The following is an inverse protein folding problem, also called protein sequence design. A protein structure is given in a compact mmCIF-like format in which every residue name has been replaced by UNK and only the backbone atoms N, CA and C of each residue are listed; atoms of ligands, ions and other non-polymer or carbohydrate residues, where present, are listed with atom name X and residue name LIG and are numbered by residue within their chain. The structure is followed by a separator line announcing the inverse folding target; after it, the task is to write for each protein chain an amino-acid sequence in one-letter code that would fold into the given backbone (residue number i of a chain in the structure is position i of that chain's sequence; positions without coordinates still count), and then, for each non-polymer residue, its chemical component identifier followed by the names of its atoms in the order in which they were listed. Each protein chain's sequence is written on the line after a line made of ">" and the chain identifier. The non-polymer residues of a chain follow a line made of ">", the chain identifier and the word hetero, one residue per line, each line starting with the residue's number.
data_IF_096499131681
#
_entry.id   IF_096499131681
#
_cell.length_a   1.000
_cell.length_b   1.000
_cell.length_c   1.000
_cell.angle_alpha   90.00
_cell.angle_beta   90.00
_cell.angle_gamma   90.00
#
_symmetry.space_group_name_H-M   'P 1'
#
loop_
_entity.id
_entity.type
_entity.pdbx_description
1 polymer ?
#
# COMPACT_ATOMS: atom_id res chain seq x y z
N UNK A 1 25.71 20.57 -8.55
CA UNK A 1 26.17 20.04 -6.85
C UNK A 1 25.65 21.19 -5.93
N UNK A 2 25.74 20.86 -4.60
CA UNK A 2 25.24 21.54 -3.35
C UNK A 2 25.61 22.88 -3.38
N UNK A 3 26.78 22.74 -4.06
CA UNK A 3 27.33 24.10 -4.17
C UNK A 3 26.92 25.36 -5.40
N UNK A 4 26.39 24.73 -6.37
CA UNK A 4 26.07 25.30 -6.98
C UNK A 4 24.51 25.91 -6.80
N UNK A 5 23.69 24.76 -5.94
CA UNK A 5 22.21 25.43 -4.99
C UNK A 5 22.89 26.49 -4.19
N UNK A 6 23.72 26.55 -3.76
CA UNK A 6 23.98 27.73 -2.44
C UNK A 6 24.14 29.16 -3.37
N UNK A 7 25.22 28.68 -4.18
CA UNK A 7 25.92 29.53 -5.19
C UNK A 7 24.06 30.51 -5.93
N UNK A 8 23.37 29.85 -5.96
CA UNK A 8 22.35 30.27 -7.21
C UNK A 8 21.10 30.67 -6.16
N UNK A 9 21.43 30.33 -4.75
CA UNK A 9 19.96 30.77 -3.90
C UNK A 9 20.34 32.25 -3.46
N UNK A 10 22.03 32.77 -3.70
CA UNK A 10 21.97 34.06 -2.94
C UNK A 10 22.28 34.68 -4.71
N UNK A 11 21.54 34.41 -5.73
CA UNK A 11 21.71 35.23 -6.72
C UNK A 11 20.90 36.70 -7.01
N UNK A 12 20.81 37.66 -7.59
CA UNK A 12 20.17 38.96 -7.64
C UNK A 12 19.02 38.43 -8.07
N UNK A 13 17.85 38.94 -8.27
CA UNK A 13 16.38 38.66 -8.93
C UNK A 13 16.26 39.20 -10.17
N UNK A 14 17.73 39.42 -10.67
CA UNK A 14 17.88 40.17 -12.37
C UNK A 14 18.92 39.24 -13.06
N UNK A 15 19.15 38.12 -12.11
CA UNK A 15 20.05 37.34 -12.69
C UNK A 15 19.33 35.75 -13.12
N UNK A 16 19.97 34.91 -13.92
CA UNK A 16 19.35 33.71 -14.19
C UNK A 16 19.54 32.96 -13.12
N UNK A 17 20.77 32.60 -12.65
CA UNK A 17 20.32 31.52 -11.71
C UNK A 17 20.00 32.65 -10.53
N UNK A 18 19.08 32.18 -9.94
CA UNK A 18 18.25 33.00 -8.44
C UNK A 18 17.54 31.64 -7.81
N UNK A 19 16.73 32.30 -6.41
CA UNK A 19 16.01 31.57 -5.83
C UNK A 19 15.14 31.61 -6.59
N UNK A 20 14.44 31.77 -7.36
CA UNK A 20 13.27 32.04 -7.80
C UNK A 20 13.49 30.62 -9.23
N UNK A 21 14.76 30.46 -9.56
CA UNK A 21 14.86 29.43 -10.91
C UNK A 21 14.57 28.28 -9.70
N UNK A 22 15.20 28.00 -8.60
CA UNK A 22 15.14 26.43 -7.65
C UNK A 22 13.86 26.36 -7.25
N UNK A 23 12.90 27.31 -7.17
CA UNK A 23 11.64 27.14 -6.89
C UNK A 23 10.72 26.75 -7.89
N UNK A 24 11.19 27.19 -9.44
CA UNK A 24 10.23 27.03 -10.25
C UNK A 24 10.80 25.29 -10.65
N UNK A 25 11.94 25.04 -10.25
CA UNK A 25 12.26 23.79 -10.80
C UNK A 25 11.98 22.70 -9.32
N UNK A 26 11.84 22.75 -8.44
CA UNK A 26 11.86 22.21 -6.84
C UNK A 26 10.40 22.43 -6.16
N UNK A 27 9.73 23.18 -6.92
CA UNK A 27 8.71 24.01 -5.86
C UNK A 27 9.18 24.60 -4.33
N UNK A 28 8.32 23.72 -3.39
CA UNK A 28 8.53 24.08 -1.62
C UNK A 28 9.67 23.34 -1.20
N UNK A 29 10.04 22.09 -2.16
CA UNK A 29 11.27 21.59 -1.54
C UNK A 29 12.82 21.83 -2.27
N UNK A 30 12.31 23.55 -2.49
CA UNK A 30 13.95 24.30 -3.05
C UNK A 30 14.52 25.22 -1.44
N UNK A 31 13.69 25.48 -0.43
CA UNK A 31 13.58 25.35 0.76
C UNK A 31 14.67 24.35 1.50
N UNK A 32 14.44 23.46 1.66
CA UNK A 32 14.78 22.14 1.92
C UNK A 32 16.43 22.02 1.56
N UNK A 33 16.41 22.05 -0.22
CA UNK A 33 17.97 21.87 -1.00
C UNK A 33 18.74 23.08 -0.85
N UNK A 34 18.35 24.36 -0.11
CA UNK A 34 19.03 25.77 -0.26
C UNK A 34 19.36 25.50 1.72
N UNK A 35 18.58 25.05 2.61
CA UNK A 35 19.00 24.97 3.85
C UNK A 35 20.55 23.88 3.72
N UNK A 36 20.19 22.80 3.07
CA UNK A 36 21.13 21.78 2.89
C UNK A 36 22.37 22.29 2.11
N UNK A 37 22.57 22.59 1.37
CA UNK A 37 23.36 23.09 0.74
C UNK A 37 24.02 24.47 1.29
N UNK A 38 23.66 24.56 2.41
CA UNK A 38 24.04 25.52 3.37
C UNK A 38 24.60 25.17 4.56
N UNK A 39 24.34 23.53 4.83
CA UNK A 39 24.71 22.91 5.48
C UNK A 39 23.90 22.47 6.97
N UNK A 40 22.64 23.24 6.41
CA UNK A 40 21.57 23.28 7.69
C UNK A 40 20.74 22.33 7.84
N UNK A 41 20.73 21.52 9.02
CA UNK A 41 19.49 20.44 9.03
C UNK A 41 18.88 20.53 10.65
N UNK A 42 17.49 21.13 10.32
CA UNK A 42 17.03 21.72 11.75
C UNK A 42 16.43 20.39 12.12
N UNK A 43 15.88 19.02 11.38
CA UNK A 43 15.49 18.16 11.67
C UNK A 43 16.57 16.61 12.63
N UNK A 44 16.08 17.15 13.62
CA UNK A 44 16.57 15.98 14.31
C UNK A 44 16.10 14.15 14.53
N UNK A 45 16.74 13.39 14.88
CA UNK A 45 16.54 11.99 14.70
C UNK A 45 15.73 12.05 16.02
N UNK A 46 15.45 12.91 16.93
CA UNK A 46 14.63 12.74 18.43
C UNK A 46 13.13 13.74 17.37
N UNK A 47 12.75 14.61 16.54
CA UNK A 47 11.78 14.89 15.90
C UNK A 47 11.61 13.86 14.98
N UNK A 48 11.95 13.24 14.44
CA UNK A 48 11.41 12.12 13.04
C UNK A 48 11.04 11.08 14.52
N UNK A 49 11.59 10.54 15.16
CA UNK A 49 10.64 9.60 16.15
C UNK A 49 9.54 10.28 16.87
N UNK A 50 9.47 11.16 17.32
CA UNK A 50 7.80 12.05 17.99
C UNK A 50 7.28 12.44 16.64
N UNK A 51 7.44 12.45 15.10
CA UNK A 51 6.68 12.47 14.60
C UNK A 51 4.87 12.11 14.45
N UNK A 52 4.12 12.74 14.01
CA UNK A 52 2.90 11.60 14.45
C UNK A 52 2.09 12.28 12.94
N UNK A 53 1.80 11.28 11.98
CA UNK A 53 1.24 11.91 11.05
C UNK A 53 -0.34 11.80 10.83
N UNK A 54 -0.52 13.23 10.65
CA UNK A 54 -2.14 13.42 10.51
C UNK A 54 -3.24 12.19 9.60
N UNK A 55 -2.62 11.37 8.71
CA UNK A 55 -3.54 10.90 7.97
C UNK A 55 -2.68 9.40 8.32
N UNK A 56 -3.15 8.63 8.60
CA UNK A 56 -2.71 7.16 9.34
C UNK A 56 -3.24 6.60 7.96
N UNK A 57 -2.64 5.62 7.14
CA UNK A 57 -2.11 4.54 6.53
C UNK A 57 -1.04 3.86 6.20
N UNK A 58 -1.20 2.64 6.51
CA UNK A 58 -0.26 1.42 6.26
C UNK A 58 -0.04 0.95 4.41
N UNK A 59 0.71 1.04 3.94
CA UNK A 59 0.66 0.79 2.45
C UNK A 59 1.81 -0.26 2.05
N UNK A 60 1.83 -0.82 1.29
CA UNK A 60 2.40 -2.08 0.69
C UNK A 60 2.58 -2.00 -0.63
N UNK A 61 3.70 -1.84 -1.35
CA UNK A 61 4.07 -2.01 -2.55
C UNK A 61 4.95 -2.93 -3.45
N UNK A 62 4.73 -3.65 -4.48
CA UNK A 62 5.78 -5.01 -4.87
C UNK A 62 6.23 -4.48 -6.33
N UNK A 63 7.35 -3.98 -7.21
CA UNK A 63 7.72 -4.41 -8.39
C UNK A 63 8.34 -5.54 -8.83
N UNK A 64 6.91 -6.01 -9.71
CA UNK A 64 7.22 -8.07 -9.94
C UNK A 64 8.77 -7.89 -11.17
N UNK A 65 9.62 -9.20 -10.69
CA UNK A 65 11.00 -9.41 -11.42
C UNK A 65 10.79 -9.54 -12.93
N UNK A 66 9.89 -9.86 -13.27
CA UNK A 66 9.51 -10.05 -14.79
C UNK A 66 7.82 -9.68 -14.65
N UNK A 67 6.78 -9.25 -16.08
CA UNK A 67 5.71 -9.02 -16.24
C UNK A 67 4.81 -10.49 -16.04
N UNK A 68 3.75 -10.06 -15.18
CA UNK A 68 3.09 -11.11 -14.97
C UNK A 68 1.73 -11.20 -15.84
N UNK A 69 0.93 -12.56 -15.84
CA UNK A 69 -0.59 -12.58 -16.00
C UNK A 69 -1.24 -12.28 -14.96
N UNK A 70 -2.90 -11.52 -15.39
CA UNK A 70 -3.41 -11.36 -14.63
C UNK A 70 -3.67 -12.09 -13.23
N UNK A 71 -3.59 -13.57 -13.86
CA UNK A 71 -4.05 -14.64 -13.04
C UNK A 71 -2.89 -15.01 -12.09
N UNK A 72 -1.78 -14.87 -12.26
CA UNK A 72 -0.64 -14.37 -11.57
C UNK A 72 -0.18 -13.41 -10.34
N UNK A 73 -0.55 -12.26 -11.13
CA UNK A 73 -0.52 -11.40 -10.56
C UNK A 73 -1.83 -10.72 -9.19
N UNK A 74 -2.61 -11.43 -9.51
CA UNK A 74 -3.90 -12.09 -8.82
C UNK A 74 -2.95 -12.61 -7.25
N UNK A 75 -2.61 -13.48 -7.40
CA UNK A 75 -1.80 -15.01 -6.17
C UNK A 75 -0.90 -13.24 -5.39
N UNK A 76 -0.52 -12.75 -6.21
CA UNK A 76 0.70 -11.97 -5.37
C UNK A 76 -0.18 -10.61 -5.10
N UNK A 77 -1.56 -10.54 -5.21
CA UNK A 77 -1.96 -9.50 -4.38
C UNK A 77 -2.45 -9.68 -3.59
N UNK A 78 -3.29 -11.17 -3.46
CA UNK A 78 -3.27 -11.88 -2.06
C UNK A 78 -2.00 -12.31 -1.11
N UNK A 79 -1.39 -12.13 -1.63
CA UNK A 79 -0.29 -12.93 -0.49
C UNK A 79 0.17 -11.06 -0.08
N UNK A 80 0.12 -10.40 -0.61
CA UNK A 80 0.42 -8.94 -0.11
C UNK A 80 -0.61 -8.38 1.01
N UNK A 81 -1.73 -8.73 0.57
CA UNK A 81 -3.23 -8.50 1.09
C UNK A 81 -2.77 -9.39 2.95
N UNK A 82 -2.58 -10.97 2.85
CA UNK A 82 -2.09 -11.77 3.92
C UNK A 82 -1.36 -11.20 4.23
N UNK A 83 -0.27 -10.30 4.32
CA UNK A 83 0.84 -9.45 5.15
C UNK A 83 0.93 -8.05 5.68
N UNK A 84 -0.35 -7.16 4.76
CA UNK A 84 -0.92 -5.83 5.40
C UNK A 84 -1.95 -6.28 6.23
N UNK A 85 -2.70 -7.29 6.62
CA UNK A 85 -3.37 -7.73 8.12
C UNK A 85 -2.80 -7.87 8.59
N UNK A 86 -1.69 -8.79 8.65
CA UNK A 86 -0.55 -9.34 9.62
C UNK A 86 0.07 -7.87 10.17
N UNK A 87 0.32 -6.97 9.53
CA UNK A 87 0.55 -5.63 9.82
C UNK A 87 0.04 -4.82 10.98
N UNK A 88 -1.56 -5.36 10.44
CA UNK A 88 -2.63 -4.36 10.89
C UNK A 88 -2.97 -5.63 12.47
N UNK A 89 -2.94 -6.15 12.74
CA UNK A 89 -2.88 -6.86 13.94
C UNK A 89 -2.01 -6.82 14.49
N UNK A 90 -0.57 -6.87 14.38
CA UNK A 90 0.29 -6.75 14.96
C UNK A 90 0.32 -5.67 15.36
N UNK A 91 -0.01 -4.22 15.12
CA UNK A 91 -0.24 -2.82 15.11
C UNK A 91 -1.38 -2.32 16.39
N UNK A 92 -2.41 -3.42 16.17
CA UNK A 92 -3.69 -3.12 16.62
C UNK A 92 -4.24 -2.06 16.16
N UNK A 93 -4.09 -2.12 14.50
CA UNK A 93 -4.75 -1.50 14.03
C UNK A 93 -6.21 -2.20 12.76
N UNK A 94 -7.25 -1.07 12.75
CA UNK A 94 -8.40 -1.59 11.78
C UNK A 94 -8.40 -0.59 10.73
N UNK A 95 -9.07 -0.90 9.80
CA UNK A 95 -9.45 -0.14 8.10
C UNK A 95 -10.61 -0.44 8.20
N UNK A 96 -11.20 0.95 7.56
CA UNK A 96 -12.89 0.51 6.78
C UNK A 96 -12.31 0.74 4.92
N UNK A 97 -11.12 0.86 4.67
CA UNK A 97 -10.39 0.68 2.93
C UNK A 97 -9.57 0.78 2.69
N UNK A 98 -9.48 0.50 1.86
CA UNK A 98 -8.40 -0.57 0.75
C UNK A 98 -8.17 0.31 -0.57
N UNK A 99 -7.11 0.39 -1.06
CA UNK A 99 -6.71 1.18 -2.11
C UNK A 99 -5.63 0.21 -2.96
N UNK A 100 -6.86 -0.15 -3.97
CA UNK A 100 -5.12 -1.10 -4.94
C UNK A 100 -5.12 -0.47 -6.38
N UNK A 101 -3.72 -0.63 -6.02
CA UNK A 101 -3.01 -0.04 -7.95
C UNK A 101 -2.36 -1.30 -8.60
N UNK A 102 -2.75 -1.08 -9.71
CA UNK A 102 -2.35 -2.44 -10.53
C UNK A 102 -1.32 -2.05 -11.86
N UNK A 103 -0.30 -1.38 -12.06
CA UNK A 103 0.61 -0.82 -12.50
C UNK A 103 0.63 -1.83 -13.92
N UNK A 104 0.69 -1.98 -15.49
CA UNK A 104 0.88 -2.69 -16.17
C UNK A 104 2.59 -2.79 -16.85
N UNK A 105 3.06 -3.62 -17.69
CA UNK A 105 4.24 -3.19 -18.21
C UNK A 105 4.70 -2.85 -19.61
N UNK A 106 5.68 -2.30 -19.83
CA UNK A 106 5.94 -1.43 -21.00
C UNK A 106 5.96 -2.50 -22.29
N UNK A 107 6.18 -3.65 -22.35
CA UNK A 107 5.79 -4.38 -22.91
C UNK A 107 4.43 -4.77 -23.89
N UNK A 108 3.05 -4.57 -23.02
CA UNK A 108 2.16 -4.49 -23.56
C UNK A 108 1.88 -3.57 -25.00
N UNK A 109 2.78 -2.42 -24.76
CA UNK A 109 2.47 -1.62 -26.02
C UNK A 109 4.18 -1.63 -26.85
N UNK A 110 4.87 -2.63 -26.30
CA UNK A 110 5.72 -2.44 -27.80
C UNK A 110 5.56 -4.40 -28.40
N UNK A 111 4.77 -5.10 -27.72
CA UNK A 111 4.44 -6.87 -27.77
C UNK A 111 3.85 -6.99 -29.30
N UNK A 112 3.46 -5.52 -30.37
CA UNK A 112 2.84 -5.47 -31.47
C UNK A 112 1.78 -6.24 -31.50
N UNK A 113 0.95 -6.22 -30.08
CA UNK A 113 -0.41 -6.62 -29.99
C UNK A 113 -1.58 -5.52 -30.16
N UNK A 114 -1.02 -4.23 -30.45
CA UNK A 114 -1.88 -3.07 -30.96
C UNK A 114 -3.10 -2.81 -29.40
N UNK A 115 -2.38 -2.22 -28.13
CA UNK A 115 -2.94 -1.95 -27.21
C UNK A 115 -3.85 -0.41 -27.60
N UNK A 116 -5.05 -0.55 -27.56
CA UNK A 116 -6.07 0.67 -27.95
C UNK A 116 -6.35 1.33 -26.90
N UNK A 117 -5.50 0.76 -25.16
CA UNK A 117 -6.28 1.99 -24.39
C UNK A 117 -5.70 3.31 -23.95
N UNK A 118 -5.96 3.46 -22.53
CA UNK A 118 -5.11 4.92 -21.93
C UNK A 118 -3.90 4.58 -21.73
N UNK A 119 -2.75 5.57 -22.40
CA UNK A 119 -1.52 5.51 -22.48
C UNK A 119 -1.52 6.42 -21.23
N UNK A 120 -0.54 6.39 -20.04
CA UNK A 120 0.06 7.57 -19.57
C UNK A 120 1.64 7.90 -19.35
N UNK A 121 2.43 8.58 -19.09
CA UNK A 121 3.72 8.41 -19.02
C UNK A 121 4.10 8.50 -17.53
N UNK A 122 4.87 7.80 -17.77
CA UNK A 122 5.82 7.12 -16.11
C UNK A 122 7.00 7.99 -15.42
N UNK A 123 6.96 8.10 -14.29
CA UNK A 123 8.23 9.20 -13.74
C UNK A 123 9.72 8.99 -14.05
N UNK A 124 9.71 8.17 -15.16
CA UNK A 124 11.04 8.22 -15.71
C UNK A 124 10.76 8.35 -17.18
N UNK A 125 9.72 9.40 -18.14
CA UNK A 125 9.01 9.63 -19.12
C UNK A 125 9.03 9.03 -20.46
N UNK A 126 8.69 7.38 -19.69
CA UNK A 126 8.22 5.72 -20.77
C UNK A 126 7.10 6.19 -20.67
N UNK A 127 6.66 5.83 -21.83
CA UNK A 127 4.90 5.49 -21.82
C UNK A 127 4.35 4.16 -21.61
N UNK A 128 3.91 4.25 -20.95
CA UNK A 128 2.87 3.15 -20.24
C UNK A 128 1.35 2.95 -20.20
N UNK A 129 0.87 1.44 -20.70
CA UNK A 129 -0.64 1.90 -19.98
C UNK A 129 -1.24 1.81 -19.12
N UNK A 130 -2.10 2.93 -18.83
CA UNK A 130 -2.78 3.39 -17.46
C UNK A 130 -3.14 2.26 -16.65
N UNK A 131 -2.69 2.15 -15.34
CA UNK A 131 -2.61 1.41 -14.25
C UNK A 131 -3.97 1.44 -14.25
N UNK A 132 -4.09 0.30 -13.77
CA UNK A 132 -5.87 0.18 -12.92
C UNK A 132 -5.82 0.40 -11.28
N UNK A 133 -6.82 1.31 -10.89
CA UNK A 133 -6.53 1.79 -9.87
C UNK A 133 -8.34 1.74 -9.01
N UNK A 134 -8.73 1.79 -8.03
CA UNK A 134 -9.80 1.55 -7.56
C UNK A 134 -9.85 1.32 -5.90
N UNK A 135 -10.95 1.67 -5.36
CA UNK A 135 -11.06 1.02 -3.84
C UNK A 135 -12.35 0.45 -3.54
N UNK A 136 -11.40 -0.26 -2.97
CA UNK A 136 -12.84 -1.39 -1.89
C UNK A 136 -13.00 -0.79 -0.43
N UNK A 137 -14.25 -0.55 -0.21
CA UNK A 137 -15.22 -0.01 1.14
C UNK A 137 -15.83 -1.19 1.99
N UNK A 138 -14.92 -1.34 3.14
CA UNK A 138 -15.76 -2.25 3.93
C UNK A 138 -16.39 -1.94 4.57
N UNK A 139 -17.33 -3.02 4.91
CA UNK A 139 -18.60 -2.12 5.76
C UNK A 139 -18.47 -1.62 7.31
N UNK A 140 -16.87 -2.15 7.89
CA UNK A 140 -16.83 -1.91 8.85
C UNK A 140 -15.43 -1.95 9.19
N UNK A 141 -15.19 -0.91 10.32
CA UNK A 141 -13.05 -1.50 10.57
C UNK A 141 -13.26 -2.79 11.41
N UNK A 142 -11.93 -3.32 10.02
CA UNK A 142 -11.61 -4.73 10.27
C UNK A 142 -10.30 -4.80 10.16
N UNK A 143 -9.76 -5.60 11.01
CA UNK A 143 -8.17 -6.59 10.50
C UNK A 143 -8.30 -7.61 9.58
N UNK A 144 -9.31 -8.38 9.59
CA UNK A 144 -10.20 -9.52 9.03
C UNK A 144 -9.49 -9.68 7.88
N UNK A 145 -8.21 -10.99 7.78
CA UNK A 145 -7.89 -11.02 6.00
C UNK A 145 -9.13 -12.08 5.52
N UNK A 146 -9.98 -12.49 5.85
CA UNK A 146 -11.02 -13.00 4.61
C UNK A 146 -11.86 -11.61 3.98
N UNK A 147 -12.77 -11.07 5.10
CA UNK A 147 -13.15 -9.79 4.88
C UNK A 147 -12.30 -8.96 3.93
N UNK A 148 -10.78 -8.47 4.18
CA UNK A 148 -10.45 -7.80 3.25
C UNK A 148 -9.95 -8.18 1.76
N UNK A 149 -9.65 -9.55 1.86
CA UNK A 149 -9.23 -10.88 0.99
C UNK A 149 -10.38 -10.57 -0.08
N UNK A 150 -11.63 -10.87 0.19
CA UNK A 150 -13.08 -11.15 -0.30
C UNK A 150 -13.43 -9.62 -1.22
N UNK A 151 -13.06 -8.57 -0.39
CA UNK A 151 -13.33 -7.15 -0.85
C UNK A 151 -12.52 -6.75 -2.06
N UNK A 152 -11.26 -6.83 -1.85
CA UNK A 152 -10.12 -6.76 -2.93
C UNK A 152 -10.25 -7.69 -4.35
N UNK A 153 -10.56 -8.73 -3.88
CA UNK A 153 -10.54 -9.55 -4.87
C UNK A 153 -12.09 -9.30 -5.77
N UNK A 154 -12.80 -8.83 -5.27
CA UNK A 154 -13.98 -8.01 -6.01
C UNK A 154 -13.70 -7.09 -6.82
N UNK A 155 -12.61 -5.93 -6.27
CA UNK A 155 -12.35 -5.19 -6.85
C UNK A 155 -11.32 -5.43 -8.16
N UNK A 156 -10.33 -6.74 -7.56
CA UNK A 156 -9.37 -6.47 -8.57
C UNK A 156 -10.12 -7.10 -9.30
N UNK A 157 -11.42 -7.98 -10.13
CA UNK A 157 -11.72 -8.62 -10.79
C UNK A 157 -12.34 -7.51 -11.51
N UNK A 158 -12.65 -6.62 -11.02
CA UNK A 158 -13.03 -5.30 -12.03
C UNK A 158 -12.84 -4.02 -12.83
N UNK A 159 -11.07 -4.09 -11.88
CA UNK A 159 -10.83 -3.00 -12.28
C UNK A 159 -9.62 -3.58 -13.79
N UNK A 160 -9.16 -4.25 -13.07
CA UNK A 160 -7.65 -5.63 -13.55
C UNK A 160 -8.15 -5.98 -15.12
N UNK A 161 -7.83 -5.19 -16.29
CA UNK A 161 -7.60 -5.60 -17.54
C UNK A 161 -6.86 -7.14 -17.62
N UNK A 162 -7.44 -8.28 -17.67
CA UNK A 162 -7.10 -9.65 -17.72
C UNK A 162 -5.98 -9.88 -19.18
N UNK A 163 -5.97 -8.94 -20.13
CA UNK A 163 -5.18 -9.18 -21.20
C UNK A 163 -3.79 -8.78 -21.28
N UNK A 164 -3.84 -7.47 -20.28
CA UNK A 164 -2.52 -6.62 -19.90
C UNK A 164 -1.64 -7.30 -18.90
N UNK A 165 -0.23 -7.65 -19.18
CA UNK A 165 0.73 -8.14 -18.23
C UNK A 165 1.06 -7.09 -17.05
N UNK A 166 1.39 -7.49 -16.28
CA UNK A 166 1.14 -6.50 -14.59
C UNK A 166 3.11 -6.35 -14.45
N UNK A 167 2.72 -5.06 -13.89
CA UNK A 167 4.61 -4.93 -13.52
C UNK A 167 4.67 -4.54 -11.90
N UNK A 168 3.51 -3.88 -11.50
CA UNK A 168 3.58 -3.37 -10.05
C UNK A 168 2.21 -3.71 -9.97
N UNK A 169 2.62 -3.73 -8.18
CA UNK A 169 1.32 -3.80 -7.28
C UNK A 169 1.44 -2.72 -6.18
N UNK A 170 0.67 -2.22 -5.65
CA UNK A 170 0.63 -1.39 -4.55
C UNK A 170 -0.85 -1.36 -3.92
N UNK A 171 -1.05 -1.30 -2.44
CA UNK A 171 -1.83 -1.19 -1.71
C UNK A 171 -1.59 -0.81 -0.51
N UNK A 172 -3.05 0.23 -0.29
CA UNK A 172 -3.35 0.86 1.02
C UNK A 172 -4.20 0.51 1.96
N UNK A 173 -4.06 0.22 2.95
CA UNK A 173 -5.25 0.39 4.03
C UNK A 173 -5.06 2.13 4.47
N UNK A 174 -6.25 2.32 4.53
CA UNK A 174 -6.80 4.06 4.65
C UNK A 174 -7.57 3.97 5.71
N UNK A 175 -8.02 5.39 6.35
CA UNK A 175 -8.61 5.56 7.33
C UNK A 175 -8.20 4.77 8.63
N UNK A 176 -7.03 4.23 8.88
CA UNK A 176 -6.48 3.16 9.46
C UNK A 176 -6.25 4.02 11.13
N UNK A 177 -7.48 3.24 11.78
CA UNK A 177 -7.49 3.33 13.84
C UNK A 177 -6.99 2.62 14.36
N UNK A 178 -6.86 3.12 15.77
CA UNK A 178 -6.63 1.77 16.44
C UNK A 178 -7.44 1.34 16.85
N UNK A 179 -7.83 -0.30 17.34
CA UNK A 179 -9.06 -1.28 17.01
C UNK A 179 -9.81 -0.88 18.54
N UNK A 180 -9.14 -0.28 19.58
CA UNK A 180 -10.01 0.79 20.23
C UNK A 180 -11.18 1.69 20.04
N UNK A 181 -10.38 2.39 19.44
CA UNK A 181 -10.70 3.49 19.31
C UNK A 181 -11.76 3.18 17.81
N UNK A 182 -11.59 2.45 17.24
CA UNK A 182 -12.83 1.69 16.23
C UNK A 182 -14.14 1.51 17.23
N UNK A 183 -13.95 0.44 18.04
CA UNK A 183 -14.90 0.05 18.86
C UNK A 183 -16.04 1.27 19.31
N UNK A 184 -15.36 2.32 20.14
CA UNK A 184 -15.92 3.35 20.05
C UNK A 184 -16.93 4.35 19.62
N UNK A 185 -16.46 3.76 18.11
CA UNK A 185 -17.10 4.90 17.07
C UNK A 185 -17.95 4.06 16.35
N UNK A 186 -18.18 2.31 16.63
CA UNK A 186 -19.18 1.68 16.06
C UNK A 186 -20.33 1.72 17.11
N UNK A 187 -20.59 2.41 18.45
CA UNK A 187 -21.65 2.80 19.41
C UNK A 187 -22.69 3.23 18.85
N UNK A 188 -22.22 4.17 18.27
CA UNK A 188 -22.78 5.43 17.25
C UNK A 188 -23.56 5.06 16.05
N UNK A 189 -24.33 4.02 15.93
CA UNK A 189 -24.64 3.34 14.54
C UNK A 189 -26.02 3.62 14.97
N UNK A 190 -26.85 4.44 14.12
CA UNK A 190 -28.01 4.37 13.81
C UNK A 190 -28.93 3.20 13.73
N UNK A 191 -29.14 2.39 14.89
CA UNK A 191 -30.33 1.31 14.38
C UNK A 191 -31.28 1.32 13.39
N UNK A 192 -31.46 0.83 11.85
CA UNK A 192 -31.92 0.63 11.32
C UNK A 192 -33.59 0.12 12.04
N UNK A 193 -34.51 0.70 11.89
CA UNK A 193 -35.76 0.60 12.81
C UNK A 193 -36.93 -0.90 12.02
N UNK A 194 -35.98 -1.23 11.14
CA UNK A 194 -36.38 -2.23 10.05
C UNK A 194 -35.30 -3.19 10.06
N UNK A 195 -34.16 -3.46 10.64
CA UNK A 195 -33.20 -4.14 10.86
C UNK A 195 -34.10 -5.66 11.79
N UNK A 196 -34.39 -6.62 11.34
CA UNK A 196 -34.93 -8.01 11.92
C UNK A 196 -34.33 -8.27 13.43
N UNK A 197 -34.90 -8.34 13.66
CA UNK A 197 -34.72 -9.03 15.54
C UNK A 197 -34.06 -10.54 15.22
N UNK A 198 -34.13 -11.05 14.01
CA UNK A 198 -33.74 -12.28 13.89
C UNK A 198 -32.55 -12.38 13.75
N UNK A 199 -31.38 -11.45 13.41
CA UNK A 199 -29.77 -11.65 13.35
C UNK A 199 -29.32 -11.81 14.53
N UNK A 200 -29.87 -12.03 15.79
CA UNK A 200 -28.70 -11.44 16.49
C UNK A 200 -27.89 -13.06 16.56
N UNK A 201 -28.69 -14.16 16.05
CA UNK A 201 -27.43 -15.59 15.83
C UNK A 201 -26.89 -15.47 15.34
N UNK A 202 -26.70 -15.11 14.13
CA UNK A 202 -26.03 -15.11 13.05
C UNK A 202 -25.08 -13.67 13.28
N UNK A 203 -24.84 -12.98 13.73
CA UNK A 203 -24.08 -11.88 14.30
C UNK A 203 -23.22 -12.51 15.87
N UNK A 204 -23.67 -13.10 16.57
CA UNK A 204 -23.02 -13.62 17.05
C UNK A 204 -21.80 -14.65 17.05
N UNK A 205 -22.53 -15.69 15.60
CA UNK A 205 -21.73 -16.42 14.74
C UNK A 205 -20.58 -16.03 14.21
N UNK A 206 -21.14 -14.69 13.51
CA UNK A 206 -19.74 -13.72 12.89
C UNK A 206 -18.75 -13.25 13.78
N UNK A 207 -18.98 -12.85 15.23
CA UNK A 207 -18.34 -12.06 16.13
C UNK A 207 -17.28 -13.08 16.59
N UNK A 208 -17.83 -14.57 16.65
CA UNK A 208 -16.81 -15.46 16.81
C UNK A 208 -16.10 -16.29 16.09
N UNK A 209 -16.31 -16.08 14.90
CA UNK A 209 -15.00 -16.54 13.58
C UNK A 209 -14.41 -15.40 13.36
N UNK A 210 -14.80 -14.07 13.57
CA UNK A 210 -13.61 -12.87 13.72
C UNK A 210 -12.77 -13.19 14.50
N UNK A 211 -13.17 -13.49 16.01
CA UNK A 211 -12.50 -13.39 16.78
C UNK A 211 -11.98 -14.47 17.06
N UNK A 212 -11.95 -15.80 16.64
CA UNK A 212 -10.97 -16.99 16.08
C UNK A 212 -10.28 -16.67 14.78
N UNK A 213 -10.70 -16.00 13.88
CA UNK A 213 -9.44 -15.87 13.14
C UNK A 213 -8.31 -14.48 13.66
N UNK A 214 -8.40 -13.51 14.56
CA UNK A 214 -7.58 -12.84 15.66
C UNK A 214 -6.62 -14.02 15.78
N UNK A 215 -7.17 -14.74 16.69
CA UNK A 215 -6.41 -15.28 17.67
C UNK A 215 -5.79 -16.00 16.61
N UNK A 216 -5.77 -16.50 15.41
CA UNK A 216 -5.43 -17.49 14.45
C UNK A 216 -4.21 -16.63 13.73
N UNK A 217 -4.18 -15.30 13.74
CA UNK A 217 -3.59 -14.63 13.43
C UNK A 217 -2.42 -13.96 14.16
N UNK A 218 -3.16 -13.90 15.12
CA UNK A 218 -1.78 -13.44 16.11
C UNK A 218 -1.06 -14.83 16.59
N UNK A 219 -1.30 -16.10 16.52
CA UNK A 219 -0.59 -17.07 16.67
C UNK A 219 0.09 -17.32 15.85
N UNK A 220 0.16 -16.76 14.06
CA UNK A 220 0.72 -16.60 13.10
C UNK A 220 2.21 -16.17 12.90
N UNK A 221 2.05 -14.99 13.72
CA UNK A 221 2.56 -13.64 14.51
C UNK A 221 3.89 -13.99 15.16
N UNK A 222 3.13 -14.85 16.50
CA UNK A 222 4.21 -14.79 17.40
C UNK A 222 4.93 -16.19 16.79
N UNK A 223 4.68 -17.53 15.95
CA UNK A 223 5.61 -18.03 15.14
C UNK A 223 6.34 -17.49 14.14
N UNK A 224 5.74 -16.63 13.31
CA UNK A 224 7.05 -15.99 12.47
C UNK A 224 8.13 -15.17 13.37
N UNK A 225 7.92 -14.31 14.09
CA UNK A 225 8.61 -13.77 15.41
C UNK A 225 9.58 -15.05 15.82
N UNK A 226 9.35 -15.73 16.61
CA UNK A 226 9.75 -16.43 16.76
C UNK A 226 10.79 -17.37 15.80
N UNK A 227 10.39 -18.37 14.89
CA UNK A 227 10.82 -18.74 13.89
C UNK A 227 11.29 -18.10 12.32
N UNK A 228 11.15 -16.97 12.50
CA UNK A 228 11.07 -16.13 11.06
C UNK A 228 10.21 -16.10 10.15
N UNK A 229 10.23 -15.45 8.75
CA UNK A 229 9.01 -14.80 8.38
C UNK A 229 8.52 -16.27 7.39
N UNK A 230 9.29 -17.29 7.35
CA UNK A 230 8.98 -18.40 6.52
C UNK A 230 8.83 -19.75 6.96
N UNK A 231 8.84 -19.50 8.41
CA UNK A 231 8.58 -20.61 9.38
C UNK A 231 6.64 -21.48 9.30
N UNK A 232 5.99 -19.95 8.85
CA UNK A 232 4.61 -20.71 8.18
C UNK A 232 4.25 -20.03 7.11
N UNK A 233 3.77 -20.80 6.20
CA UNK A 233 3.41 -20.63 4.56
C UNK A 233 2.05 -20.80 4.82
N UNK A 234 1.19 -20.52 3.73
CA UNK A 234 -0.03 -20.81 2.88
C UNK A 234 0.33 -21.67 1.59
N UNK A 235 -0.89 -22.36 1.92
CA UNK A 235 -0.55 -22.86 0.59
C UNK A 235 -0.64 -22.31 -0.66
N UNK A 236 -1.28 -21.07 -0.94
CA UNK A 236 -1.09 -20.35 -1.58
C UNK A 236 0.31 -19.74 -1.87
N UNK A 237 1.22 -19.34 -1.11
CA UNK A 237 2.51 -19.21 -1.00
C UNK A 237 3.44 -20.27 -2.28
N UNK A 238 2.90 -21.34 -2.54
CA UNK A 238 3.56 -22.64 -3.31
C UNK A 238 2.83 -22.40 -4.70
N UNK A 239 1.62 -21.68 -4.95
CA UNK A 239 1.74 -21.83 -6.64
C UNK A 239 2.29 -21.27 -7.53
N UNK A 240 2.51 -21.25 -8.63
CA UNK A 240 3.32 -20.42 -9.71
C UNK A 240 3.08 -19.34 -9.40
N UNK A 241 3.98 -18.16 -9.56
CA UNK A 241 3.68 -17.14 -9.42
C UNK A 241 4.02 -16.58 -7.76
N UNK A 242 3.83 -16.83 -6.94
CA UNK A 242 3.81 -16.51 -5.72
C UNK A 242 5.04 -15.87 -5.25
N UNK A 243 5.19 -14.75 -4.64
CA UNK A 243 7.00 -13.72 -4.60
C UNK A 243 7.15 -14.48 -3.17
N UNK A 244 6.10 -14.25 -1.89
CA UNK A 244 6.25 -14.45 -0.59
C UNK A 244 7.61 -15.04 0.27
N UNK A 245 7.83 -16.23 -0.47
CA UNK A 245 9.06 -17.22 0.38
C UNK A 245 9.87 -16.22 -0.40
N UNK A 246 10.60 -16.03 -1.55
CA UNK A 246 11.32 -15.06 -2.26
C UNK A 246 11.65 -13.71 -1.43
N UNK A 247 10.55 -13.28 -0.97
CA UNK A 247 10.89 -11.85 -0.60
C UNK A 247 11.03 -11.94 0.51
N UNK A 248 10.80 -12.55 1.34
CA UNK A 248 11.23 -13.18 2.96
C UNK A 248 12.56 -12.92 3.38
N UNK A 249 13.19 -13.28 2.57
CA UNK A 249 14.73 -13.71 2.23
C UNK A 249 15.31 -12.90 1.83
N UNK A 250 14.72 -11.53 1.16
CA UNK A 250 15.42 -10.08 0.68
C UNK A 250 15.50 -9.37 1.96
N UNK A 251 16.33 -8.55 1.83
CA UNK A 251 16.60 -7.46 3.01
C UNK A 251 16.84 -6.35 1.87
N UNK A 252 15.77 -5.10 2.41
CA UNK A 252 15.88 -3.83 1.37
C UNK A 252 15.43 -3.87 -0.05
N UNK A 253 14.72 -5.32 -0.03
CA UNK A 253 14.27 -5.46 -1.61
C UNK A 253 15.36 -6.28 -2.42
N UNK A 254 16.39 -6.61 -1.86
CA UNK A 254 17.71 -6.96 -2.50
C UNK A 254 17.43 -8.19 -1.83
N UNK A 255 18.08 -9.25 -2.29
CA UNK A 255 19.12 -10.98 -2.29
C UNK A 255 19.94 -10.28 -1.67
N UNK A 256 20.50 -10.58 0.05
CA UNK A 256 20.96 -10.87 0.54
C UNK A 256 22.74 -11.76 0.03
#
# INVERSE_FOLDING_TARGET
>A
TMGDIARCSVGKENEFYNEELLYKMFGVNAELLIDHAWGWEPCTIADVKAYQPEHNSVGAGQVLHCPYDAQKAKIVVKEMLDLLTLDLVEKHLVTDQIVLTVGYDIENLTSGKGYTGEVTVDRYGRKIPKHAHGTANLREYTASARMITDAVMELYDRIVNPHLMVRRISMAANHVLDEKKAADKTEFRQLDLFTDFTGGNEKKQQDEKLEREKKMQEAVLSIKKKYGKNAILKGLNFQEGATTKARNEQIGGHKA
#
